data_IF_087303586082
#
_entry.id   IF_087303586082
#
_cell.length_a   1.000
_cell.length_b   1.000
_cell.length_c   1.000
_cell.angle_alpha   90.00
_cell.angle_beta   90.00
_cell.angle_gamma   90.00
#
_symmetry.space_group_name_H-M   'P 1'
#
loop_
_entity.id
_entity.type
_entity.pdbx_description
1 polymer ?
#
# COMPACT_ATOMS: atom_id res chain seq x y z
N UNK A 1 -7.15 -28.48 -16.35
CA UNK A 1 -7.42 -27.00 -15.61
C UNK A 1 -7.06 -26.02 -16.65
N UNK A 2 -8.39 -25.59 -16.72
CA UNK A 2 -8.64 -24.46 -17.29
C UNK A 2 -8.21 -22.95 -16.93
N UNK A 3 -7.08 -22.61 -17.70
CA UNK A 3 -6.90 -21.45 -17.30
C UNK A 3 -8.11 -20.32 -16.83
N UNK A 4 -7.93 -19.68 -15.84
CA UNK A 4 -8.49 -18.99 -15.02
C UNK A 4 -8.42 -17.66 -15.64
N UNK A 5 -9.06 -16.92 -16.38
CA UNK A 5 -9.18 -15.41 -17.38
C UNK A 5 -8.29 -14.37 -16.17
N UNK A 6 -7.13 -14.22 -16.25
CA UNK A 6 -6.38 -13.05 -15.54
C UNK A 6 -7.25 -11.94 -14.73
N UNK A 7 -7.48 -11.53 -13.77
CA UNK A 7 -8.21 -10.39 -13.52
C UNK A 7 -7.46 -8.87 -14.06
N UNK A 8 -8.23 -8.17 -14.30
CA UNK A 8 -7.79 -6.39 -15.37
C UNK A 8 -8.91 -5.37 -14.37
N UNK A 9 -8.03 -4.60 -14.12
CA UNK A 9 -8.42 -3.63 -13.21
C UNK A 9 -7.65 -2.18 -13.59
N UNK A 10 -8.57 -1.73 -14.20
CA UNK A 10 -8.47 -0.20 -14.84
C UNK A 10 -8.13 0.83 -13.24
N UNK A 11 -7.39 1.77 -13.63
CA UNK A 11 -7.11 2.57 -12.45
C UNK A 11 -6.92 4.28 -13.35
N UNK A 12 -7.59 4.96 -13.09
CA UNK A 12 -8.33 6.15 -13.20
C UNK A 12 -7.12 7.40 -12.62
N UNK A 13 -6.22 7.39 -13.40
CA UNK A 13 -4.90 8.87 -12.84
C UNK A 13 -5.23 10.25 -12.97
N UNK A 14 -4.41 10.94 -12.81
CA UNK A 14 -4.31 12.06 -12.63
C UNK A 14 -3.25 13.10 -11.82
N UNK A 15 -2.88 14.13 -11.88
CA UNK A 15 -2.24 15.27 -11.11
C UNK A 15 -2.81 15.51 -9.85
N UNK A 16 -1.86 15.30 -8.71
CA UNK A 16 -1.93 15.34 -7.39
C UNK A 16 -3.43 14.66 -6.90
N UNK A 17 -2.97 12.97 -7.30
CA UNK A 17 -3.79 12.17 -6.99
C UNK A 17 -2.53 11.68 -5.58
N UNK A 18 -3.63 11.59 -4.57
CA UNK A 18 -3.28 10.68 -3.20
C UNK A 18 -2.14 9.00 -3.42
N UNK A 19 -0.88 9.34 -3.46
CA UNK A 19 0.05 8.62 -3.50
C UNK A 19 -0.36 7.18 -2.70
N UNK A 20 -1.25 6.88 -1.61
CA UNK A 20 -1.45 5.60 -0.63
C UNK A 20 -2.12 5.30 -1.87
N UNK A 21 -3.46 6.19 -1.72
CA UNK A 21 -4.75 5.37 -2.11
C UNK A 21 -4.22 4.88 -4.11
N UNK A 22 -3.32 5.00 -4.41
CA UNK A 22 -2.86 5.23 -5.62
C UNK A 22 -1.64 3.69 -5.39
N UNK A 23 -0.38 3.90 -4.89
CA UNK A 23 0.87 2.56 -4.79
C UNK A 23 0.04 1.68 -4.12
N UNK A 24 -0.53 1.44 -2.85
CA UNK A 24 -1.14 0.75 -2.10
C UNK A 24 -2.14 -0.55 -2.92
N UNK A 25 -3.20 -0.21 -3.94
CA UNK A 25 -3.85 -0.90 -4.22
C UNK A 25 -3.05 -1.77 -5.58
N UNK A 26 -2.66 -0.68 -5.98
CA UNK A 26 -1.74 -1.07 -7.46
C UNK A 26 -0.40 -2.08 -7.11
N UNK A 27 0.19 -1.84 -5.90
CA UNK A 27 1.13 -3.00 -5.86
C UNK A 27 0.87 -4.30 -5.22
N UNK A 28 -0.41 -4.17 -3.96
CA UNK A 28 -1.15 -5.31 -3.72
C UNK A 28 -1.62 -6.13 -4.43
N UNK A 29 -2.55 -5.52 -5.69
CA UNK A 29 -3.43 -6.42 -6.70
C UNK A 29 -2.40 -7.14 -7.50
N UNK A 30 -1.31 -6.28 -7.94
CA UNK A 30 -0.02 -6.91 -8.94
C UNK A 30 0.80 -7.99 -8.06
N UNK A 31 0.91 -7.77 -6.72
CA UNK A 31 1.63 -8.65 -5.89
C UNK A 31 0.78 -10.04 -5.99
N UNK A 32 -0.78 -10.02 -6.48
CA UNK A 32 -1.31 -11.21 -6.48
C UNK A 32 -1.87 -11.37 -8.21
N UNK A 33 -1.28 -10.78 -9.16
CA UNK A 33 -1.68 -11.65 -10.18
C UNK A 33 -2.49 -10.77 -11.26
N UNK A 34 -2.90 -9.51 -10.40
CA UNK A 34 -4.02 -8.94 -11.06
C UNK A 34 -3.61 -8.03 -12.33
N UNK A 35 -3.83 -7.89 -13.35
CA UNK A 35 -3.39 -6.71 -14.18
C UNK A 35 -4.34 -5.46 -13.98
N UNK A 36 -3.48 -4.42 -13.75
CA UNK A 36 -3.80 -2.89 -13.22
C UNK A 36 -3.02 -2.00 -14.50
N UNK A 37 -4.11 -1.32 -15.10
CA UNK A 37 -3.79 -0.41 -16.36
C UNK A 37 -3.82 1.41 -15.56
N UNK A 38 -3.28 1.92 -15.30
CA UNK A 38 -2.87 3.04 -15.25
C UNK A 38 -3.45 3.88 -16.37
N UNK A 39 -4.03 4.55 -16.65
CA UNK A 39 -4.72 5.58 -17.73
C UNK A 39 -5.05 6.90 -17.00
N UNK A 40 -4.81 8.12 -17.86
CA UNK A 40 -5.28 9.37 -17.64
C UNK A 40 -5.56 10.08 -18.74
N UNK A 41 -6.88 10.98 -19.09
CA UNK A 41 -6.83 11.73 -20.28
C UNK A 41 -5.64 12.43 -21.14
N UNK A 42 -5.83 12.62 -22.55
CA UNK A 42 -5.00 13.64 -22.44
C UNK A 42 -3.53 12.80 -22.42
N UNK A 43 -2.97 11.45 -22.07
CA UNK A 43 -2.04 11.58 -21.24
C UNK A 43 -1.04 9.62 -22.15
N UNK A 44 0.23 9.59 -22.71
CA UNK A 44 -0.18 8.25 -22.83
C UNK A 44 0.88 7.44 -22.14
N UNK A 45 0.98 6.10 -22.54
CA UNK A 45 1.56 5.39 -21.77
C UNK A 45 3.00 5.92 -21.81
N UNK A 46 3.73 5.65 -20.55
CA UNK A 46 5.28 6.22 -19.76
C UNK A 46 5.22 7.93 -19.94
N UNK A 47 4.13 8.85 -19.70
CA UNK A 47 3.68 9.51 -19.07
C UNK A 47 3.65 9.55 -17.87
N UNK A 48 4.17 10.44 -17.29
CA UNK A 48 4.41 10.87 -15.62
C UNK A 48 2.99 11.34 -15.18
N UNK A 49 1.89 11.05 -14.13
CA UNK A 49 1.55 11.76 -13.18
C UNK A 49 1.49 12.09 -12.00
N UNK A 50 1.44 13.31 -11.41
CA UNK A 50 2.40 13.94 -9.89
C UNK A 50 1.44 13.35 -9.21
N UNK A 51 1.96 12.42 -7.92
CA UNK A 51 1.32 12.09 -7.07
C UNK A 51 1.48 12.53 -5.35
N UNK A 52 0.70 12.90 -4.21
CA UNK A 52 0.93 13.85 -3.75
C UNK A 52 0.31 12.70 -2.03
N UNK A 53 1.39 13.21 -1.24
CA UNK A 53 0.77 12.93 0.10
C UNK A 53 -0.31 13.88 0.84
N UNK A 54 -1.52 13.34 1.03
CA UNK A 54 -2.79 13.98 2.20
C UNK A 54 -2.28 13.66 3.15
N UNK A 55 -1.32 14.03 4.24
CA UNK A 55 -1.72 13.84 5.52
C UNK A 55 -2.48 14.23 6.22
N UNK A 56 -3.17 13.44 7.30
CA UNK A 56 -3.90 13.79 8.07
C UNK A 56 -3.87 14.64 9.26
N UNK A 57 -4.34 15.64 9.39
CA UNK A 57 -4.29 16.46 10.53
C UNK A 57 -5.67 16.40 12.07
N UNK A 58 -5.80 15.64 11.36
CA UNK A 58 -7.49 14.92 12.04
C UNK A 58 -8.58 14.55 10.77
N UNK A 59 -9.71 14.31 11.89
CA UNK A 59 -10.63 14.12 10.60
C UNK A 59 -11.24 14.97 9.92
N UNK A 60 -10.83 16.07 9.97
CA UNK A 60 -11.72 17.41 8.91
C UNK A 60 -10.57 18.23 7.81
N UNK A 61 -9.37 17.58 7.92
CA UNK A 61 -8.64 18.82 7.32
C UNK A 61 -7.48 17.49 7.02
N UNK A 62 -6.29 17.93 5.70
CA UNK A 62 -5.25 17.60 5.60
C UNK A 62 -4.58 18.25 4.61
N UNK A 63 -2.97 17.80 4.83
CA UNK A 63 -1.56 18.73 3.75
C UNK A 63 -1.44 18.01 2.68
N UNK A 64 -1.14 18.95 1.44
CA UNK A 64 -0.64 18.21 0.64
C UNK A 64 0.33 18.61 -0.10
N UNK A 65 1.53 17.41 -0.31
CA UNK A 65 3.01 17.51 -0.18
C UNK A 65 3.36 16.95 -1.60
N UNK A 66 3.79 16.90 -2.55
CA UNK A 66 4.05 16.67 -3.75
C UNK A 66 5.41 15.74 -3.13
N UNK A 67 5.17 14.50 -4.00
CA UNK A 67 6.01 13.62 -3.14
C UNK A 67 6.57 12.62 -4.28
N UNK A 68 6.06 11.88 -5.22
CA UNK A 68 6.46 11.49 -6.25
C UNK A 68 5.76 11.23 -7.96
N UNK A 69 5.73 10.98 -9.08
CA UNK A 69 5.74 10.20 -10.17
C UNK A 69 4.70 8.86 -10.28
N UNK A 70 3.52 8.48 -10.59
CA UNK A 70 3.30 7.34 -11.24
C UNK A 70 3.41 7.51 -13.02
N UNK A 71 4.16 6.22 -13.25
CA UNK A 71 4.03 6.30 -14.89
C UNK A 71 2.82 5.80 -15.30
N UNK A 72 2.25 5.92 -16.00
CA UNK A 72 1.07 5.59 -17.19
C UNK A 72 1.55 4.07 -17.73
N UNK A 73 0.69 3.50 -17.46
CA UNK A 73 1.48 2.33 -18.62
C UNK A 73 0.39 1.51 -19.16
N UNK A 74 -0.50 2.24 -19.42
CA UNK A 74 -1.85 2.14 -20.58
C UNK A 74 -2.31 3.43 -21.41
N UNK A 75 -3.10 3.49 -22.38
CA UNK A 75 -3.67 5.50 -23.14
C UNK A 75 -4.99 4.79 -23.05
N UNK A 76 -5.60 6.65 -22.63
CA UNK A 76 -6.93 6.06 -21.98
C UNK A 76 -7.72 6.21 -23.56
N UNK A 77 -7.11 6.77 -24.27
CA UNK A 77 -8.20 6.62 -25.54
C UNK A 77 -8.53 5.07 -26.21
N UNK A 78 -7.89 4.44 -25.56
CA UNK A 78 -8.21 2.87 -25.84
C UNK A 78 -8.42 2.00 -24.73
N UNK A 79 -9.18 2.68 -23.68
CA UNK A 79 -9.81 1.41 -23.12
C UNK A 79 -10.84 1.48 -23.05
N UNK A 80 -11.28 -0.03 -23.38
CA UNK A 80 -12.58 -0.88 -23.40
C UNK A 80 -13.17 -1.84 -22.40
N UNK A 81 -13.99 -0.56 -21.49
CA UNK A 81 -14.61 -1.19 -20.52
C UNK A 81 -14.80 -2.46 -20.00
N UNK A 82 -15.50 -3.20 -21.19
CA UNK A 82 -15.78 -4.60 -21.04
C UNK A 82 -14.87 -5.72 -20.80
N UNK A 83 -13.28 -4.89 -21.11
CA UNK A 83 -12.20 -5.94 -20.88
C UNK A 83 -11.57 -5.83 -19.48
N UNK A 84 -12.26 -4.90 -18.64
CA UNK A 84 -11.32 -4.77 -17.29
C UNK A 84 -12.89 -5.68 -16.52
N UNK A 85 -12.43 -6.16 -14.84
CA UNK A 85 -13.13 -6.56 -13.85
C UNK A 85 -13.76 -5.23 -12.75
N UNK A 86 -12.89 -4.55 -12.78
CA UNK A 86 -13.44 -3.26 -11.92
C UNK A 86 -12.10 -1.82 -12.42
N UNK A 87 -13.07 -0.55 -12.08
CA UNK A 87 -12.45 0.80 -12.25
C UNK A 87 -11.58 1.43 -10.65
N UNK A 88 -10.59 1.49 -10.60
CA UNK A 88 -10.58 2.48 -9.24
C UNK A 88 -10.25 3.83 -9.63
N UNK A 89 -10.47 4.35 -8.69
CA UNK A 89 -10.35 5.86 -8.89
C UNK A 89 -10.05 6.18 -7.40
N UNK A 90 -8.78 6.52 -7.34
CA UNK A 90 -8.04 6.77 -6.30
C UNK A 90 -8.97 8.56 -5.80
N UNK A 91 -8.33 8.86 -4.98
CA UNK A 91 -8.87 10.33 -3.95
C UNK A 91 -7.54 11.30 -4.46
N UNK A 92 -7.28 13.06 -3.92
CA UNK A 92 -6.71 13.61 -4.39
C UNK A 92 -6.96 14.83 -5.35
N UNK A 93 -6.63 15.59 -5.42
CA UNK A 93 -7.14 17.01 -6.06
C UNK A 93 -7.13 17.04 -7.89
N UNK A 94 -7.00 15.90 -8.32
CA UNK A 94 -7.49 15.67 -9.66
C UNK A 94 -8.68 15.00 -9.91
N UNK A 95 -9.32 14.09 -8.70
CA UNK A 95 -11.11 14.34 -8.97
C UNK A 95 -11.91 14.91 -9.07
N UNK A 96 -11.59 17.03 -8.60
CA UNK A 96 -12.15 17.98 -8.92
C UNK A 96 -11.75 18.36 -10.46
N UNK A 97 -11.18 18.53 -11.00
CA UNK A 97 -10.90 18.27 -12.37
C UNK A 97 -11.62 17.13 -13.13
N UNK A 98 -11.07 16.05 -13.01
CA UNK A 98 -11.58 15.10 -14.06
C UNK A 98 -12.80 14.79 -13.94
N UNK A 99 -13.48 15.05 -12.74
CA UNK A 99 -14.83 14.47 -12.46
C UNK A 99 -15.65 15.42 -13.37
N UNK A 100 -15.50 16.85 -14.01
CA UNK A 100 -16.06 17.56 -15.05
C UNK A 100 -15.39 17.30 -16.04
N UNK A 101 -14.89 16.45 -16.40
CA UNK A 101 -14.38 15.59 -18.45
C UNK A 101 -15.55 14.80 -18.44
N UNK A 102 -16.06 14.86 -19.81
CA UNK A 102 -16.91 14.24 -20.36
C UNK A 102 -16.70 12.69 -20.35
N UNK A 103 -15.75 12.58 -21.08
CA UNK A 103 -15.00 11.15 -21.47
C UNK A 103 -14.62 10.63 -19.87
N UNK A 104 -13.89 11.31 -19.11
CA UNK A 104 -14.11 10.70 -17.66
C UNK A 104 -15.64 10.23 -16.79
N UNK A 105 -16.39 11.08 -16.85
CA UNK A 105 -17.45 10.67 -16.69
C UNK A 105 -18.48 9.49 -17.53
N UNK A 106 -18.45 9.41 -18.70
CA UNK A 106 -18.87 9.09 -19.48
C UNK A 106 -17.97 7.63 -19.20
N UNK A 107 -17.16 7.37 -19.22
CA UNK A 107 -16.29 5.65 -18.57
C UNK A 107 -16.75 5.68 -17.12
N UNK A 108 -16.76 6.41 -16.33
CA UNK A 108 -17.49 5.77 -14.97
C UNK A 108 -18.42 5.19 -14.91
N UNK A 109 -19.67 5.88 -15.98
CA UNK A 109 -21.34 5.49 -16.07
C UNK A 109 -21.00 4.17 -17.12
N UNK A 110 -20.25 4.01 -18.09
CA UNK A 110 -20.02 2.78 -18.34
C UNK A 110 -19.74 1.28 -17.57
N UNK A 111 -18.76 1.72 -17.13
CA UNK A 111 -18.68 0.93 -15.81
C UNK A 111 -19.90 0.24 -15.01
N UNK A 112 -20.94 0.96 -14.29
CA UNK A 112 -21.91 1.22 -13.65
C UNK A 112 -22.93 0.98 -14.85
N UNK A 113 -23.47 0.82 -15.48
CA UNK A 113 -24.16 0.10 -16.77
C UNK A 113 -23.35 -2.04 -17.22
N UNK A 114 -22.40 -1.68 -17.46
CA UNK A 114 -21.93 -3.20 -17.30
C UNK A 114 -21.91 -3.71 -15.69
N UNK A 115 -22.39 -3.13 -14.77
CA UNK A 115 -22.60 -3.68 -13.19
C UNK A 115 -21.43 -4.22 -12.90
N UNK A 116 -19.70 -3.73 -13.16
CA UNK A 116 -18.57 -4.02 -12.88
C UNK A 116 -18.21 -3.23 -11.57
N UNK A 117 -17.16 -3.33 -10.77
CA UNK A 117 -16.96 -3.14 -9.14
C UNK A 117 -16.33 -1.77 -9.93
N UNK A 118 -16.95 -0.50 -9.31
CA UNK A 118 -16.31 0.84 -9.12
C UNK A 118 -15.59 1.47 -7.81
N UNK A 119 -14.52 0.91 -7.50
CA UNK A 119 -14.15 1.28 -6.29
C UNK A 119 -13.50 2.95 -6.75
N UNK A 120 -13.69 3.72 -5.43
CA UNK A 120 -13.85 5.04 -5.19
C UNK A 120 -13.37 5.00 -3.70
N UNK A 121 -12.56 6.64 -3.64
CA UNK A 121 -11.67 6.98 -2.12
C UNK A 121 -11.96 8.36 -2.19
N UNK A 122 -11.99 8.75 -1.11
CA UNK A 122 -11.57 10.04 -0.82
C UNK A 122 -12.69 11.33 -1.27
N UNK A 123 -11.94 11.95 -1.83
CA UNK A 123 -12.70 12.83 -3.05
C UNK A 123 -13.45 12.34 -4.32
N UNK A 124 -13.21 10.83 -4.67
CA UNK A 124 -13.11 10.26 -6.16
C UNK A 124 -14.76 10.02 -5.94
N UNK A 125 -15.82 9.80 -5.07
CA UNK A 125 -16.94 10.22 -5.22
C UNK A 125 -17.56 11.50 -6.27
N UNK A 126 -16.99 12.21 -6.49
CA UNK A 126 -17.23 13.47 -6.97
C UNK A 126 -17.52 12.86 -8.64
N UNK A 127 -17.07 11.59 -8.86
CA UNK A 127 -17.28 10.99 -10.57
C UNK A 127 -18.37 10.55 -10.20
N UNK A 128 -19.10 9.80 -8.64
CA UNK A 128 -20.31 9.32 -9.11
C UNK A 128 -21.27 10.05 -9.01
N UNK A 129 -21.34 11.23 -8.39
CA UNK A 129 -22.36 12.27 -8.50
C UNK A 129 -21.90 12.86 -9.78
N UNK A 130 -21.36 13.21 -10.20
CA UNK A 130 -21.26 13.89 -11.89
C UNK A 130 -21.84 12.75 -12.97
N UNK A 131 -21.60 11.40 -12.74
CA UNK A 131 -22.04 10.76 -13.70
C UNK A 131 -23.57 9.71 -12.94
N UNK A 132 -24.42 10.88 -12.46
CA UNK A 132 -25.22 11.05 -11.73
C UNK A 132 -25.74 9.17 -11.43
N UNK A 133 -24.77 8.82 -10.72
CA UNK A 133 -25.18 7.25 -10.01
C UNK A 133 -25.30 7.28 -8.46
N UNK A 134 -25.27 8.54 -7.82
CA UNK A 134 -25.31 8.49 -6.56
C UNK A 134 -27.16 8.75 -6.04
N UNK A 135 -27.90 7.73 -6.67
CA UNK A 135 -29.24 7.64 -6.55
C UNK A 135 -29.95 6.85 -5.32
N UNK A 136 -31.11 7.16 -5.27
CA UNK A 136 -32.00 6.07 -4.53
C UNK A 136 -32.11 5.80 -3.38
N UNK A 137 -30.62 6.57 -2.32
CA UNK A 137 -30.37 6.04 -1.18
C UNK A 137 -29.19 5.18 -1.42
N UNK A 138 -28.40 5.03 -2.41
CA UNK A 138 -27.29 4.37 -2.41
C UNK A 138 -26.55 4.88 -0.98
N UNK A 139 -25.61 3.58 -0.30
CA UNK A 139 -24.87 4.09 0.36
C UNK A 139 -23.51 4.45 -0.07
N UNK A 140 -23.19 5.34 0.23
CA UNK A 140 -21.72 6.03 0.42
C UNK A 140 -21.04 6.79 1.31
N UNK A 141 -19.58 6.20 1.63
CA UNK A 141 -18.89 6.90 2.49
C UNK A 141 -17.50 7.60 1.78
N UNK A 142 -16.67 8.41 2.13
CA UNK A 142 -16.15 9.30 1.83
C UNK A 142 -14.81 10.23 2.54
N UNK A 143 -14.16 11.23 2.62
CA UNK A 143 -13.53 12.67 3.12
C UNK A 143 -14.81 13.37 3.54
N UNK A 144 -14.94 13.19 4.55
CA UNK A 144 -15.80 13.90 5.43
C UNK A 144 -16.45 14.94 4.94
N UNK A 145 -15.83 16.30 4.23
CA UNK A 145 -16.47 17.17 3.46
C UNK A 145 -16.68 16.97 2.42
N UNK A 146 -17.16 15.58 2.09
CA UNK A 146 -17.82 15.48 0.44
C UNK A 146 -19.28 14.74 0.94
N UNK A 147 -19.30 14.45 2.01
CA UNK A 147 -20.87 14.58 2.97
C UNK A 147 -21.96 15.50 2.15
N UNK A 148 -22.07 16.14 2.14
CA UNK A 148 -23.16 17.08 1.68
C UNK A 148 -23.04 17.30 0.36
N UNK A 149 -22.13 17.02 -1.21
CA UNK A 149 -22.41 16.71 -1.47
C UNK A 149 -23.40 14.95 -2.66
N UNK A 150 -22.45 14.46 -1.31
CA UNK A 150 -23.51 12.97 -1.49
C UNK A 150 -24.71 13.10 -1.16
N UNK A 151 -25.28 13.79 -0.37
CA UNK A 151 -26.50 13.88 0.13
C UNK A 151 -27.56 14.73 -0.43
N UNK A 152 -26.98 15.73 -1.28
CA UNK A 152 -26.92 16.57 -2.55
C UNK A 152 -27.23 15.82 -4.13
N UNK A 153 -26.68 14.78 -4.09
CA UNK A 153 -26.49 13.92 -5.14
C UNK A 153 -27.60 12.69 -5.46
N UNK A 154 -28.26 12.75 -3.86
CA UNK A 154 -29.56 11.51 -3.31
C UNK A 154 -28.60 10.21 -2.87
N UNK A 155 -27.40 9.99 -2.55
CA UNK A 155 -27.23 9.09 -2.28
C UNK A 155 -27.27 8.95 -0.70
N UNK A 156 -26.87 8.02 0.47
CA UNK A 156 -27.74 7.59 1.06
C UNK A 156 -25.47 7.68 2.24
N UNK A 157 -25.50 8.98 3.23
CA UNK A 157 -24.15 9.01 4.01
C UNK A 157 -24.04 8.06 5.02
N UNK A 158 -22.79 7.50 4.70
CA UNK A 158 -22.41 6.50 5.82
C UNK A 158 -21.27 6.73 6.42
N UNK A 159 -21.02 6.79 7.48
CA UNK A 159 -20.32 6.77 8.75
C UNK A 159 -20.26 5.89 9.61
N UNK A 160 -18.74 5.41 9.95
CA UNK A 160 -18.72 4.19 11.06
C UNK A 160 -18.99 5.21 12.30
N UNK A 161 -20.04 4.74 13.28
CA UNK A 161 -20.11 5.12 14.44
C UNK A 161 -18.46 5.45 15.71
N UNK A 162 -18.87 6.02 16.39
CA UNK A 162 -17.31 5.81 17.37
C UNK A 162 -16.46 6.13 17.75
N UNK A 163 -15.96 6.49 15.96
CA UNK A 163 -14.71 6.41 15.34
C UNK A 163 -14.04 8.11 16.19
N UNK A 164 -12.98 7.62 16.80
CA UNK A 164 -12.42 9.30 17.36
C UNK A 164 -10.68 9.06 16.93
N UNK A 165 -10.07 7.91 16.51
CA UNK A 165 -8.62 8.32 15.66
C UNK A 165 -9.14 8.12 14.31
N UNK A 166 -7.69 8.38 13.21
CA UNK A 166 -8.12 7.78 12.02
C UNK A 166 -7.11 6.02 12.01
N UNK A 167 -7.23 6.17 13.05
CA UNK A 167 -6.58 4.43 13.35
C UNK A 167 -7.79 3.17 13.51
N UNK A 168 -9.09 3.80 14.06
CA UNK A 168 -10.15 3.30 14.15
C UNK A 168 -11.08 2.86 13.36
N UNK A 169 -10.56 3.79 11.94
CA UNK A 169 -11.70 3.73 10.33
C UNK A 169 -11.18 2.50 9.99
N UNK A 170 -12.17 1.77 9.83
CA UNK A 170 -12.07 0.55 8.84
C UNK A 170 -13.14 1.15 7.74
N UNK A 171 -13.63 2.09 7.08
CA UNK A 171 -15.08 2.36 6.54
C UNK A 171 -14.79 2.14 5.25
N UNK A 172 -15.39 0.78 4.71
CA UNK A 172 -15.47 -0.01 3.08
C UNK A 172 -17.09 0.41 3.23
N UNK A 173 -17.86 0.78 2.22
CA UNK A 173 -19.26 0.53 2.06
C UNK A 173 -19.41 -0.04 0.78
N UNK A 174 -19.81 -1.26 0.81
CA UNK A 174 -19.92 -1.64 -0.81
C UNK A 174 -21.78 -2.24 -0.94
N UNK A 175 -22.19 -1.03 -1.67
CA UNK A 175 -23.52 -1.24 -2.17
C UNK A 175 -23.93 -1.62 -3.82
N UNK A 176 -24.13 -3.19 -3.76
CA UNK A 176 -23.91 -3.60 -4.94
C UNK A 176 -22.87 -3.82 -5.63
N UNK A 177 -22.40 -2.90 -7.01
CA UNK A 177 -21.14 -3.22 -7.43
C UNK A 177 -20.37 -1.29 -7.39
N UNK A 178 -21.05 -0.59 -6.06
CA UNK A 178 -19.97 0.53 -5.73
C UNK A 178 -19.59 0.26 -4.81
N UNK A 179 -18.44 0.22 -4.69
CA UNK A 179 -17.01 0.40 -3.38
C UNK A 179 -16.68 1.78 -3.21
N UNK A 180 -17.06 2.22 -1.44
CA UNK A 180 -16.41 3.63 -1.49
C UNK A 180 -15.62 3.55 -0.05
N UNK A 181 -14.59 4.27 0.25
CA UNK A 181 -13.76 3.87 1.37
C UNK A 181 -13.13 5.55 1.92
N UNK A 182 -13.37 6.11 2.93
CA UNK A 182 -12.83 7.88 3.61
C UNK A 182 -12.06 7.76 2.80
N UNK A 183 -10.72 6.86 2.68
CA UNK A 183 -9.48 7.23 1.93
C UNK A 183 -8.89 6.56 2.94
N UNK A 184 -7.11 7.02 2.52
CA UNK A 184 -5.99 6.16 2.93
C UNK A 184 -6.05 5.03 4.25
N UNK A 185 -6.30 5.89 5.38
CA UNK A 185 -6.18 4.81 6.84
C UNK A 185 -7.39 3.51 6.55
N UNK A 186 -7.81 3.36 5.52
CA UNK A 186 -8.90 2.00 6.41
C UNK A 186 -8.29 1.28 4.64
N UNK A 187 -7.25 1.33 4.46
CA UNK A 187 -6.82 0.77 2.92
C UNK A 187 -6.71 -1.19 3.33
N UNK A 188 -6.10 -0.99 4.58
CA UNK A 188 -6.18 -2.12 5.10
C UNK A 188 -7.40 -3.11 4.99
N UNK A 189 -8.46 -2.53 4.87
CA UNK A 189 -10.29 -3.35 5.33
C UNK A 189 -10.49 -3.16 3.82
N UNK A 190 -10.44 -2.00 3.41
CA UNK A 190 -10.89 -1.76 1.74
C UNK A 190 -10.09 -2.77 0.87
N UNK A 191 -8.74 -2.99 0.82
CA UNK A 191 -8.69 -4.19 0.06
C UNK A 191 -8.32 -5.59 0.32
N UNK A 192 -8.78 -6.01 1.29
CA UNK A 192 -9.56 -7.10 1.48
C UNK A 192 -10.95 -7.09 0.55
N UNK A 193 -11.90 -6.53 1.16
CA UNK A 193 -13.20 -6.31 0.65
C UNK A 193 -13.26 -5.79 -1.03
N UNK A 194 -11.94 -5.47 -2.07
CA UNK A 194 -11.69 -5.52 -2.90
C UNK A 194 -10.93 -6.45 -3.55
N UNK A 195 -9.95 -7.53 -2.94
CA UNK A 195 -9.59 -8.57 -3.11
C UNK A 195 -11.07 -9.51 -3.25
N UNK A 196 -11.85 -9.74 -2.71
CA UNK A 196 -13.25 -10.42 -2.74
C UNK A 196 -13.84 -10.28 -3.42
N UNK A 197 -14.45 -9.02 -4.09
CA UNK A 197 -15.12 -8.44 -5.01
C UNK A 197 -14.45 -8.89 -6.27
N UNK A 198 -13.63 -8.83 -6.32
CA UNK A 198 -12.41 -9.26 -7.39
C UNK A 198 -12.94 -10.79 -7.80
N UNK A 199 -13.47 -11.56 -6.50
CA UNK A 199 -13.59 -12.97 -6.44
C UNK A 199 -12.42 -13.83 -6.13
N UNK A 200 -11.48 -13.35 -5.22
CA UNK A 200 -10.46 -13.63 -4.84
C UNK A 200 -10.70 -14.20 -3.34
N UNK A 201 -10.25 -15.68 -3.43
CA UNK A 201 -10.16 -16.40 -1.96
C UNK A 201 -8.54 -16.19 -1.19
N UNK A 202 -8.56 -15.53 0.10
CA UNK A 202 -7.95 -15.35 1.00
C UNK A 202 -7.87 -16.61 1.88
N UNK A 203 -6.05 -17.43 1.85
CA UNK A 203 -7.11 -18.30 2.93
C UNK A 203 -5.19 -18.20 3.83
N UNK A 204 -5.02 -19.24 4.73
CA UNK A 204 -3.90 -19.35 5.49
C UNK A 204 -3.73 -20.63 5.40
N UNK A 205 -2.33 -21.15 5.41
CA UNK A 205 -2.02 -22.78 5.59
C UNK A 205 -1.87 -23.23 7.07
N UNK A 206 -2.06 -22.06 7.70
CA UNK A 206 -2.19 -22.09 9.29
C UNK A 206 -3.38 -22.46 9.84
N UNK A 207 -3.70 -23.72 10.26
CA UNK A 207 -5.03 -23.79 10.79
C UNK A 207 -4.89 -23.32 12.31
N UNK A 208 -6.01 -22.22 12.64
CA UNK A 208 -6.60 -21.69 14.16
C UNK A 208 -5.19 -21.01 14.61
N UNK A 209 -4.10 -20.23 13.61
CA UNK A 209 -3.29 -19.56 14.06
C UNK A 209 -3.69 -18.07 12.77
N UNK A 210 -3.30 -16.61 13.52
CA UNK A 210 -3.72 -15.67 12.99
C UNK A 210 -2.15 -15.21 12.95
N UNK A 211 -1.84 -14.85 11.51
CA UNK A 211 -0.12 -14.51 11.02
C UNK A 211 -0.23 -13.65 12.07
N UNK A 212 1.11 -13.50 12.64
CA UNK A 212 1.44 -11.58 12.90
C UNK A 212 2.79 -11.76 12.45
N UNK A 213 2.41 -10.03 12.10
CA UNK A 213 4.17 -9.51 11.63
C UNK A 213 4.18 -8.16 12.26
N UNK A 214 5.56 -7.69 13.22
CA UNK A 214 5.92 -6.35 13.33
C UNK A 214 6.60 -5.96 12.77
N UNK A 215 6.45 -4.39 12.28
CA UNK A 215 7.67 -3.83 11.53
C UNK A 215 8.29 -2.90 12.76
N UNK A 216 9.94 -2.95 12.50
CA UNK A 216 10.62 -2.31 13.06
C UNK A 216 10.66 -0.69 12.51
N UNK A 217 10.49 -0.10 13.13
CA UNK A 217 10.10 1.69 12.04
C UNK A 217 11.50 2.16 12.77
N UNK A 218 11.42 3.63 12.57
CA UNK A 218 12.21 5.41 12.96
C UNK A 218 11.51 6.04 12.32
N UNK A 219 12.00 7.52 12.71
CA UNK A 219 11.82 8.12 11.71
C UNK A 219 12.74 8.16 10.28
N UNK A 220 11.95 9.32 9.15
CA UNK A 220 12.67 8.93 8.20
C UNK A 220 12.83 7.28 7.55
N UNK A 221 11.73 6.83 7.89
CA UNK A 221 11.33 5.39 7.08
C UNK A 221 10.67 5.78 5.64
N UNK A 222 10.85 4.89 4.64
CA UNK A 222 10.62 4.91 3.44
C UNK A 222 8.78 4.70 3.01
N UNK A 223 8.00 5.36 2.52
CA UNK A 223 6.65 5.68 2.82
C UNK A 223 6.01 4.56 2.37
N UNK A 224 6.57 4.02 1.32
CA UNK A 224 6.12 2.75 1.08
C UNK A 224 6.61 2.02 0.76
N UNK A 225 7.66 1.41 1.62
CA UNK A 225 8.53 0.42 2.21
C UNK A 225 7.44 -0.01 3.49
N UNK A 226 6.89 1.18 4.20
CA UNK A 226 6.26 0.81 5.25
C UNK A 226 4.55 0.79 4.81
N UNK A 227 3.71 1.48 4.09
CA UNK A 227 2.42 1.73 4.48
C UNK A 227 2.05 0.63 3.23
N UNK A 228 2.58 -0.01 2.02
CA UNK A 228 2.27 -0.87 1.27
C UNK A 228 2.19 -2.43 1.90
N UNK A 229 3.28 -2.97 2.62
CA UNK A 229 3.00 -4.55 3.03
C UNK A 229 2.36 -4.25 4.29
N UNK A 230 2.40 -2.77 5.21
CA UNK A 230 1.47 -3.11 6.32
C UNK A 230 0.21 -3.13 5.89
N UNK A 231 -0.34 -2.60 4.98
CA UNK A 231 -2.23 -2.51 4.40
C UNK A 231 -2.08 -3.84 3.62
N UNK A 232 -1.38 -4.57 2.68
CA UNK A 232 -1.43 -5.70 2.29
C UNK A 232 -1.53 -7.02 3.21
N UNK A 233 -0.52 -7.18 4.38
CA UNK A 233 -0.58 -8.28 5.53
C UNK A 233 -2.12 -8.02 6.13
N UNK A 234 -2.18 -6.54 6.79
CA UNK A 234 -3.92 -6.20 7.06
C UNK A 234 -4.87 -6.79 6.44
N UNK A 235 -4.84 -6.48 5.07
CA UNK A 235 -6.22 -7.35 4.11
C UNK A 235 -6.06 -8.92 3.89
N UNK A 236 -4.89 -9.31 4.26
CA UNK A 236 -4.94 -10.74 4.34
C UNK A 236 -5.16 -11.24 5.70
N UNK A 237 -5.59 -10.24 6.48
CA UNK A 237 -6.50 -10.84 7.86
C UNK A 237 -5.16 -11.30 8.85
N UNK A 238 -3.94 -10.87 8.80
CA UNK A 238 -3.01 -10.97 9.72
C UNK A 238 -3.09 -9.86 10.90
N UNK A 239 -2.65 -10.08 12.00
CA UNK A 239 -2.11 -9.38 12.75
C UNK A 239 -0.61 -8.28 12.39
N UNK A 240 -0.77 -6.68 12.62
CA UNK A 240 0.19 -6.04 11.96
C UNK A 240 0.41 -5.26 12.62
N UNK A 241 1.57 -5.06 13.50
CA UNK A 241 2.09 -4.05 14.50
C UNK A 241 3.29 -3.56 13.80
N UNK A 242 3.45 -2.07 14.38
CA UNK A 242 5.37 -0.95 14.22
C UNK A 242 5.15 -0.49 15.48
N UNK A 243 6.27 -1.24 15.34
CA UNK A 243 7.15 -0.22 16.67
C UNK A 243 8.25 0.45 16.45
N UNK A 244 9.00 1.16 17.25
CA UNK A 244 10.20 2.01 17.65
C UNK A 244 10.83 1.65 19.03
N UNK A 245 12.08 1.71 18.97
CA UNK A 245 12.12 2.10 20.68
C UNK A 245 12.68 3.40 21.14
N UNK A 246 12.35 4.49 20.14
CA UNK A 246 12.53 5.78 20.60
C UNK A 246 11.11 6.90 20.63
N UNK A 247 9.96 6.27 20.52
CA UNK A 247 8.83 6.85 20.34
C UNK A 247 7.61 5.62 20.92
N UNK A 248 6.29 6.31 21.71
CA UNK A 248 5.44 5.47 22.14
C UNK A 248 4.31 5.16 21.37
N UNK A 249 3.58 4.70 21.59
CA UNK A 249 2.12 4.01 20.57
C UNK A 249 1.40 5.48 20.64
N UNK A 250 0.84 5.44 19.19
CA UNK A 250 0.30 6.40 18.80
C UNK A 250 0.97 7.82 18.31
N UNK A 251 2.60 7.82 18.73
CA UNK A 251 3.61 9.05 18.17
C UNK A 251 3.41 8.98 16.33
N UNK A 252 3.87 9.73 15.89
CA UNK A 252 4.14 9.54 14.25
C UNK A 252 6.26 9.58 14.06
N UNK A 253 5.89 8.67 13.16
CA UNK A 253 7.17 8.66 12.80
C UNK A 253 6.91 9.56 11.34
N UNK A 254 8.46 10.27 11.03
CA UNK A 254 8.19 11.00 9.62
C UNK A 254 8.84 10.11 8.57
N UNK A 255 8.22 9.75 7.48
CA UNK A 255 8.32 9.02 5.84
C UNK A 255 8.96 10.01 5.64
N UNK A 256 10.09 9.47 4.35
CA UNK A 256 10.70 9.99 3.47
C UNK A 256 9.85 8.87 2.00
N UNK A 257 9.86 9.78 1.07
CA UNK A 257 9.75 9.10 -0.10
C UNK A 257 10.83 9.54 -1.54
N UNK A 258 10.97 8.43 -2.05
CA UNK A 258 12.28 8.27 -3.18
C UNK A 258 11.94 8.21 -4.38
N UNK A 259 11.60 9.42 -4.98
CA UNK A 259 11.91 9.75 -6.18
C UNK A 259 12.72 9.60 -7.14
N UNK A 260 12.87 8.94 -8.10
CA UNK A 260 14.44 9.31 -9.32
C UNK A 260 13.69 9.87 -10.22
N UNK A 261 14.22 11.24 -10.02
CA UNK A 261 13.70 12.26 -11.48
C UNK A 261 15.16 12.02 -12.67
N UNK A 262 14.51 12.26 -13.69
CA UNK A 262 15.12 12.12 -14.67
C UNK A 262 16.28 13.07 -14.88
N UNK A 263 17.66 12.02 -15.08
CA UNK A 263 19.06 12.62 -15.40
C UNK A 263 19.57 12.83 -13.88
N UNK A 264 18.72 11.80 -12.37
CA UNK A 264 19.93 11.96 -11.25
C UNK A 264 20.19 10.43 -11.45
N UNK A 265 21.59 9.94 -10.51
CA UNK A 265 21.75 9.22 -10.52
C UNK A 265 20.98 8.26 -8.94
N UNK A 266 21.07 9.82 -8.13
CA UNK A 266 19.89 8.85 -6.71
C UNK A 266 18.88 9.53 -6.80
N UNK A 267 18.10 8.64 -6.38
CA UNK A 267 16.43 9.41 -5.86
C UNK A 267 16.72 10.67 -4.97
N UNK A 268 15.77 11.45 -4.76
CA UNK A 268 15.51 12.51 -4.43
C UNK A 268 15.02 12.00 -3.00
N UNK A 269 14.85 12.61 -1.70
CA UNK A 269 14.05 12.22 -0.40
C UNK A 269 13.59 13.54 -0.12
N UNK A 270 11.84 13.31 0.04
CA UNK A 270 10.86 14.41 0.16
C UNK A 270 10.40 13.33 1.63
N UNK A 271 9.78 14.70 2.21
CA UNK A 271 8.52 13.79 3.55
C UNK A 271 7.40 13.49 2.76
N UNK A 272 7.11 12.40 3.29
CA UNK A 272 5.58 12.01 2.83
C UNK A 272 5.23 12.23 3.69
N UNK A 273 4.03 10.83 4.09
CA UNK A 273 3.10 10.79 5.39
C UNK A 273 3.86 10.39 6.21
N UNK A 274 2.88 10.59 7.54
CA UNK A 274 3.52 10.43 8.54
C UNK A 274 2.69 8.94 8.80
N UNK A 275 4.15 8.23 9.81
CA UNK A 275 3.30 6.59 10.03
C UNK A 275 3.19 7.05 11.58
N UNK A 276 1.92 5.75 12.22
CA UNK A 276 1.94 5.70 13.45
C UNK A 276 2.54 4.65 14.02
N UNK A 277 3.29 4.97 15.35
CA UNK A 277 3.25 3.50 15.87
C UNK A 277 2.42 3.14 16.88
N UNK A 278 1.90 1.87 16.57
CA UNK A 278 0.51 0.94 17.04
C UNK A 278 1.11 0.41 18.44
N UNK A 279 1.88 -0.21 18.53
CA UNK A 279 2.48 -0.64 20.08
C UNK A 279 3.80 -0.28 20.30
N UNK A 280 3.69 -0.15 22.15
CA UNK A 280 4.46 -0.06 23.00
C UNK A 280 5.87 -0.70 22.54
N UNK A 281 7.31 -0.34 22.47
CA UNK A 281 8.32 -0.90 22.71
C UNK A 281 8.30 -2.12 23.86
N UNK A 282 7.82 -1.66 24.76
CA UNK A 282 8.31 -2.43 26.05
C UNK A 282 6.72 -3.69 26.16
N UNK A 283 5.47 -3.36 25.33
CA UNK A 283 5.08 -4.45 25.16
C UNK A 283 5.20 -5.31 23.86
N UNK A 284 6.31 -5.53 23.50
CA UNK A 284 6.93 -6.36 22.33
C UNK A 284 7.63 -7.36 22.79
N UNK A 285 6.92 -8.73 22.55
CA UNK A 285 8.17 -9.98 22.76
C UNK A 285 7.84 -10.34 20.94
N UNK A 286 9.50 -11.10 20.80
CA UNK A 286 9.70 -12.05 19.43
C UNK A 286 9.00 -12.80 19.64
N UNK A 287 8.22 -13.86 20.76
CA UNK A 287 7.53 -14.63 21.07
C UNK A 287 6.34 -14.33 20.29
N UNK A 288 5.57 -13.23 20.50
CA UNK A 288 4.30 -12.93 19.95
C UNK A 288 4.00 -12.69 18.25
N UNK A 289 5.03 -12.59 17.55
CA UNK A 289 5.25 -12.51 16.07
C UNK A 289 5.69 -13.69 14.97
N UNK A 290 5.47 -13.82 14.16
CA UNK A 290 5.48 -14.58 13.03
C UNK A 290 6.59 -14.36 12.80
N UNK A 291 6.76 -12.75 11.64
CA UNK A 291 7.49 -12.14 10.62
C UNK A 291 8.06 -10.87 12.09
N UNK A 292 9.37 -10.35 11.70
CA UNK A 292 9.62 -8.84 11.78
C UNK A 292 10.14 -8.63 10.46
N UNK A 293 9.44 -7.09 10.12
CA UNK A 293 9.80 -6.81 9.06
C UNK A 293 10.73 -5.37 9.25
N UNK A 294 11.61 -5.02 8.23
CA UNK A 294 12.75 -3.92 8.47
C UNK A 294 12.52 -3.03 7.27
N UNK A 295 11.42 -2.13 7.14
CA UNK A 295 11.61 -0.87 5.94
C UNK A 295 12.46 -0.24 5.62
N UNK A 296 12.48 0.11 4.21
CA UNK A 296 13.60 0.91 3.81
C UNK A 296 13.92 2.55 4.11
N UNK A 297 14.41 3.36 3.48
CA UNK A 297 14.70 4.77 3.48
C UNK A 297 16.10 5.04 4.73
N UNK A 298 16.01 6.14 5.81
CA UNK A 298 16.96 6.40 6.55
C UNK A 298 16.62 5.61 8.09
N UNK A 299 15.97 5.35 8.34
CA UNK A 299 15.78 4.73 9.72
C UNK A 299 16.36 3.45 9.89
N UNK A 300 16.88 2.47 8.88
CA UNK A 300 17.58 1.63 9.52
C UNK A 300 19.12 2.08 9.87
N UNK A 301 19.34 3.32 9.09
CA UNK A 301 21.31 3.72 9.77
C UNK A 301 20.77 4.06 11.20
N UNK A 302 19.52 4.75 11.76
CA UNK A 302 19.12 5.42 13.15
C UNK A 302 19.16 3.68 14.07
N UNK A 303 18.63 3.03 13.53
CA UNK A 303 18.47 1.47 14.54
C UNK A 303 19.56 0.95 14.60
N UNK A 304 20.56 0.70 13.36
CA UNK A 304 21.50 -0.11 14.00
C UNK A 304 22.28 0.56 14.82
N UNK A 305 22.31 1.60 15.34
CA UNK A 305 22.85 2.25 16.33
C UNK A 305 22.31 1.97 17.84
N UNK A 306 21.11 1.60 17.60
CA UNK A 306 20.34 1.49 18.85
C UNK A 306 20.32 0.12 19.47
N UNK A 307 20.88 -0.53 20.12
CA UNK A 307 21.36 -1.50 20.81
C UNK A 307 19.85 -2.47 21.20
N UNK A 308 18.62 -1.90 21.90
CA UNK A 308 17.70 -3.03 21.93
C UNK A 308 16.90 -3.05 19.99
N UNK A 309 17.20 -2.25 19.06
CA UNK A 309 16.31 -2.89 18.13
C UNK A 309 17.79 -3.71 17.24
N UNK A 310 18.81 -3.72 17.27
CA UNK A 310 19.41 -4.77 16.86
C UNK A 310 19.50 -6.39 17.75
N UNK A 311 19.37 -6.36 18.86
CA UNK A 311 18.66 -7.17 19.84
C UNK A 311 17.49 -7.53 19.67
N UNK A 312 16.85 -7.05 19.53
CA UNK A 312 14.77 -7.58 18.95
C UNK A 312 15.21 -8.54 17.64
N UNK A 313 16.04 -7.74 16.55
CA UNK A 313 16.00 -8.41 14.89
C UNK A 313 16.69 -9.78 15.49
N UNK A 314 18.02 -9.84 16.29
CA UNK A 314 18.78 -10.88 17.03
C UNK A 314 17.41 -11.98 17.23
N UNK A 315 16.64 -11.95 18.27
CA UNK A 315 16.02 -12.61 18.69
C UNK A 315 14.93 -13.27 17.88
N UNK A 316 14.32 -12.45 16.76
CA UNK A 316 13.96 -13.35 15.52
C UNK A 316 15.10 -14.42 14.95
N UNK A 317 16.03 -13.95 14.67
CA UNK A 317 17.00 -15.42 13.75
C UNK A 317 16.96 -16.13 14.74
N UNK A 318 17.51 -16.14 16.22
CA UNK A 318 17.93 -17.05 16.96
C UNK A 318 16.88 -17.81 16.98
N UNK A 319 15.42 -17.14 17.28
CA UNK A 319 14.14 -18.42 17.03
C UNK A 319 13.46 -18.82 16.18
N UNK A 320 14.12 -18.81 15.19
CA UNK A 320 14.39 -19.04 13.44
C UNK A 320 12.84 -18.63 13.16
N UNK A 321 12.44 -17.54 12.89
CA UNK A 321 11.16 -16.90 12.50
C UNK A 321 11.28 -16.38 11.15
N UNK A 322 10.68 -15.71 10.61
CA UNK A 322 10.48 -15.01 9.51
C UNK A 322 11.71 -13.60 9.90
N UNK A 323 12.39 -13.32 9.10
CA UNK A 323 13.28 -11.98 9.22
C UNK A 323 13.12 -11.53 7.40
N UNK A 324 12.29 -10.14 7.44
CA UNK A 324 12.24 -9.49 6.08
C UNK A 324 12.99 -8.25 6.11
N UNK A 325 13.31 -7.59 4.65
CA UNK A 325 14.07 -6.35 5.14
C UNK A 325 13.54 -5.60 3.27
N UNK A 326 13.68 -4.07 3.57
CA UNK A 326 13.33 -3.38 2.23
C UNK A 326 14.49 -2.61 1.55
N UNK A 327 15.30 -2.96 0.83
CA UNK A 327 15.90 -1.70 0.04
C UNK A 327 16.82 -1.45 1.23
N UNK A 328 17.27 -0.65 2.11
CA UNK A 328 18.13 0.13 3.23
C UNK A 328 17.61 -0.94 4.73
N UNK A 329 16.78 -1.70 4.76
CA UNK A 329 16.48 -2.57 5.57
C UNK A 329 17.28 -3.36 5.73
N UNK A 330 18.45 -3.87 4.58
CA UNK A 330 19.36 -4.79 4.70
C UNK A 330 20.91 -4.29 5.71
N UNK A 331 21.01 -2.62 5.89
CA UNK A 331 21.52 -2.29 6.53
C UNK A 331 21.80 -2.50 8.15
N UNK A 332 20.43 -2.68 8.94
CA UNK A 332 20.58 -3.58 10.49
C UNK A 332 20.61 -4.86 9.98
N UNK A 333 19.68 -5.63 9.38
CA UNK A 333 20.44 -7.03 9.03
C UNK A 333 21.38 -7.32 8.92
N UNK A 334 22.52 -6.71 8.41
CA UNK A 334 23.76 -6.53 8.39
C UNK A 334 24.52 -7.39 9.84
N UNK A 335 24.09 -5.96 10.70
CA UNK A 335 24.67 -5.74 12.34
C UNK A 335 23.90 -7.55 13.11
N UNK A 336 22.93 -7.90 12.48
CA UNK A 336 22.21 -8.79 13.29
C UNK A 336 22.82 -10.11 12.96
N UNK A 337 23.59 -10.29 12.24
CA UNK A 337 24.25 -11.81 11.77
C UNK A 337 22.71 -12.45 10.85
N UNK A 338 21.85 -11.60 10.50
CA UNK A 338 20.81 -12.59 9.92
C UNK A 338 21.31 -12.38 8.40
N UNK A 339 22.02 -12.21 7.77
CA UNK A 339 22.93 -11.96 6.22
C UNK A 339 23.64 -13.02 6.29
N UNK A 340 24.35 -13.51 7.33
CA UNK A 340 25.31 -14.53 7.16
C UNK A 340 25.03 -15.71 6.83
N UNK A 341 25.87 -15.93 5.28
CA UNK A 341 26.18 -17.02 4.47
C UNK A 341 24.36 -17.47 3.73
N UNK A 342 23.82 -15.84 3.74
CA UNK A 342 22.53 -16.21 2.81
C UNK A 342 22.25 -15.43 1.93
N UNK A 343 21.84 -15.98 0.35
CA UNK A 343 21.36 -15.08 -0.32
C UNK A 343 20.24 -14.16 -0.41
N UNK A 344 20.54 -12.67 -0.56
CA UNK A 344 19.95 -11.55 -0.43
C UNK A 344 19.76 -10.37 -1.78
N UNK A 345 18.58 -9.83 -1.89
CA UNK A 345 18.32 -9.07 -3.01
C UNK A 345 19.06 -7.74 -1.79
N UNK A 346 19.69 -7.04 -2.73
CA UNK A 346 20.29 -5.43 -2.44
C UNK A 346 20.25 -4.64 -3.12
N UNK A 347 19.70 -2.86 -2.44
CA UNK A 347 20.09 -1.73 -3.20
C UNK A 347 21.46 -1.02 -3.25
N UNK A 348 21.61 -0.23 -4.33
CA UNK A 348 22.83 0.14 -3.89
C UNK A 348 23.70 0.92 -2.88
N UNK A 349 22.70 1.02 -1.88
CA UNK A 349 23.37 1.59 -0.66
C UNK A 349 23.27 0.22 0.22
N UNK A 350 23.08 -0.72 0.19
CA UNK A 350 23.31 -1.90 0.82
C UNK A 350 24.29 -3.22 0.46
N UNK A 351 24.86 -3.06 -0.87
CA UNK A 351 25.42 -3.69 -1.08
C UNK A 351 27.13 -4.09 -0.55
N UNK A 352 27.57 -2.87 0.07
CA UNK A 352 28.81 -3.54 0.72
C UNK A 352 28.80 -4.02 2.24
N UNK A 353 27.45 -3.41 2.71
CA UNK A 353 26.78 -3.89 4.00
C UNK A 353 26.54 -5.37 4.22
N UNK A 354 25.79 -6.13 2.88
CA UNK A 354 25.72 -7.23 2.82
C UNK A 354 26.88 -7.58 2.59
N UNK A 355 27.88 -7.47 1.67
CA UNK A 355 28.96 -8.34 1.73
C UNK A 355 29.56 -8.18 2.75
N UNK A 356 30.11 -7.06 3.62
CA UNK A 356 30.96 -7.39 5.01
C UNK A 356 30.25 -8.22 6.25
N UNK A 357 28.63 -8.54 6.03
CA UNK A 357 27.66 -9.21 6.69
C UNK A 357 27.89 -11.00 6.39
N UNK A 358 28.59 -10.95 5.27
CA UNK A 358 28.85 -12.14 4.66
C UNK A 358 27.69 -12.72 3.63
N UNK A 359 26.77 -12.01 3.17
CA UNK A 359 25.75 -12.14 2.17
C UNK A 359 26.27 -12.32 0.72
N UNK A 360 25.69 -13.39 0.30
CA UNK A 360 25.91 -13.33 -1.22
C UNK A 360 24.51 -12.76 -2.11
N UNK A 361 25.03 -11.53 -2.79
CA UNK A 361 23.75 -10.68 -3.49
C UNK A 361 23.45 -11.21 -4.54
N UNK A 362 22.42 -11.74 -4.93
CA UNK A 362 21.20 -12.04 -6.40
C UNK A 362 21.44 -11.12 -7.23
N UNK A 363 22.63 -11.38 -8.07
CA UNK A 363 22.02 -9.26 -9.03
C UNK A 363 21.58 -9.64 -9.64
N UNK A 364 20.93 -11.00 -10.14
CA UNK A 364 19.55 -11.19 -11.04
C UNK A 364 18.12 -11.18 -10.62
N UNK A 365 18.43 -11.15 -9.24
CA UNK A 365 16.74 -11.00 -8.84
C UNK A 365 16.14 -10.15 -7.81
N UNK A 366 15.32 -9.12 -7.95
CA UNK A 366 14.85 -7.81 -7.03
C UNK A 366 14.46 -8.42 -5.69
N UNK A 367 14.07 -9.41 -5.34
CA UNK A 367 13.33 -9.71 -5.00
C UNK A 367 13.52 -11.26 -4.39
N UNK A 368 14.48 -11.60 -3.21
CA UNK A 368 15.17 -13.16 -3.00
C UNK A 368 14.44 -13.25 -1.88
N UNK A 369 14.69 -14.90 -1.50
CA UNK A 369 13.74 -15.86 -0.37
C UNK A 369 15.13 -16.67 -0.05
N UNK A 370 15.39 -16.60 1.05
CA UNK A 370 15.96 -18.03 1.37
C UNK A 370 16.61 -18.42 2.62
N UNK A 371 15.64 -19.61 2.66
CA UNK A 371 14.86 -20.01 4.14
C UNK A 371 14.06 -18.92 5.10
N UNK A 372 14.35 -18.72 6.15
CA UNK A 372 13.49 -17.60 6.69
C UNK A 372 13.83 -15.92 6.58
N UNK A 373 14.31 -16.03 5.54
CA UNK A 373 14.74 -14.11 5.20
C UNK A 373 14.16 -14.17 3.80
N UNK A 374 13.34 -13.05 4.20
CA UNK A 374 13.15 -12.61 2.72
C UNK A 374 13.59 -10.79 2.73
N UNK A 375 14.38 -10.92 1.19
CA UNK A 375 14.62 -9.14 1.38
C UNK A 375 14.31 -9.19 -0.40
N UNK A 376 13.98 -7.25 -0.43
CA UNK A 376 13.77 -6.83 -1.76
C UNK A 376 14.52 -5.60 -2.05
N UNK A 377 15.00 -5.39 -3.20
CA UNK A 377 15.93 -4.05 -3.13
C UNK A 377 15.40 -2.52 -3.07
N UNK A 378 14.37 -2.84 -3.40
CA UNK A 378 13.77 -1.11 -3.50
C UNK A 378 12.02 -1.30 -3.50
N UNK A 379 11.80 -0.20 -3.40
CA UNK A 379 10.27 -0.32 -3.22
C UNK A 379 9.41 -0.12 -4.63
N UNK A 380 9.97 -0.67 -5.92
CA UNK A 380 9.42 -0.93 -7.23
C UNK A 380 9.51 -2.56 -6.98
N UNK A 381 9.98 -3.21 -6.03
CA UNK A 381 10.10 -4.77 -6.05
C UNK A 381 8.50 -5.03 -5.08
N UNK A 382 7.97 -4.04 -4.37
CA UNK A 382 6.99 -3.98 -3.40
C UNK A 382 6.26 -5.52 -4.07
N UNK A 383 5.33 -5.36 -5.00
CA UNK A 383 4.81 -6.53 -5.53
C UNK A 383 5.60 -8.11 -5.16
N UNK A 384 6.90 -7.96 -5.55
CA UNK A 384 7.40 -9.38 -5.46
C UNK A 384 7.72 -9.82 -4.26
N UNK A 385 7.61 -8.93 -3.39
CA UNK A 385 8.33 -8.94 -1.53
C UNK A 385 6.86 -9.33 -1.29
N UNK A 386 5.78 -8.84 -1.47
CA UNK A 386 4.26 -9.37 -1.16
C UNK A 386 4.05 -10.48 -1.22
N UNK A 387 4.39 -10.92 -2.55
CA UNK A 387 4.21 -12.14 -2.75
C UNK A 387 4.60 -13.51 -2.30
N UNK A 388 6.07 -12.90 -2.61
CA UNK A 388 7.45 -13.61 -1.53
C UNK A 388 7.19 -14.02 -0.01
N UNK A 389 6.67 -12.84 0.50
CA UNK A 389 6.97 -13.14 1.89
C UNK A 389 5.40 -13.68 2.32
N UNK A 390 4.09 -13.31 2.21
CA UNK A 390 3.12 -13.95 1.62
C UNK A 390 2.98 -15.31 1.57
N UNK A 391 3.41 -15.85 0.42
CA UNK A 391 3.86 -17.33 0.14
C UNK A 391 4.61 -18.19 1.37
N UNK A 392 5.41 -17.12 1.82
CA UNK A 392 6.73 -18.15 3.18
C UNK A 392 5.68 -17.73 4.47
N UNK A 393 4.78 -17.13 4.49
CA UNK A 393 4.57 -16.78 5.91
C UNK A 393 2.92 -18.40 5.80
N UNK A 394 2.89 -18.69 4.76
CA UNK A 394 1.73 -19.74 4.22
C UNK A 394 0.50 -18.73 3.69
N UNK A 395 0.14 -17.69 3.63
CA UNK A 395 -0.81 -17.10 3.06
C UNK A 395 -1.14 -17.30 1.80
N UNK A 396 -1.94 -17.31 0.93
CA UNK A 396 -2.71 -17.36 -0.59
C UNK A 396 -4.01 -16.55 -0.48
N UNK A 397 -3.43 -16.04 -1.94
CA UNK A 397 -5.12 -15.21 -2.64
C UNK A 397 -4.62 -15.93 -3.85
N UNK A 398 -5.84 -16.75 -3.92
CA UNK A 398 -6.14 -16.99 -5.39
C UNK A 398 -7.67 -16.39 -5.99
N UNK A 399 -7.82 -16.28 -7.37
CA UNK A 399 -8.86 -16.20 -8.00
C UNK A 399 -9.52 -16.87 -8.76
#
# INVERSE_FOLDING_TARGET
>A
MGSMAQKSVLMLCGEFMEAYETIVPLYVLQAFGVSVHCVSPGRKTGDKCVMAAHDLLGLEIYTELVVDHLTLNANFDGVIPDQYDAIIIPGGRFTELLSADEKCVSLVARFAELKKLIFTSCHSQLFLAAAGLLTGGMKCTAFESMKPFIELSGGAWWQQPGVQTLFEITDCVKDGSFMSTMGWPTLGHSLKVLLESLGSKISSSKENHQTSLLFLIGDCVEDYSINVPFKAFQALGCKVDAVTPTKKRGEKCATIVHDLEDGRQLPTEKFGHNFYVTVAWDDVSADDYDCIVVPGGRSPELLVMNPKAVELVRKFVEKGKFVAAIGMGNWLLAATGALKKKRCASSYGTKVAVKVAGGEIVESERCVTDDKLVTAASTSDLPAFLYALSTALGLSVVF
#
